data_IF_614018052787
#
_entry.id   IF_614018052787
#
_cell.length_a   1.000
_cell.length_b   1.000
_cell.length_c   1.000
_cell.angle_alpha   90.00
_cell.angle_beta   90.00
_cell.angle_gamma   90.00
#
_symmetry.space_group_name_H-M   'P 1'
#
loop_
_entity.id
_entity.type
_entity.pdbx_description
1 polymer ?
#
# COMPACT_ATOMS: atom_id res chain seq x y z
N UNK A 1 -1.56 -8.01 -28.33
CA UNK A 1 -2.05 -6.36 -28.41
C UNK A 1 -1.95 -5.67 -26.71
N UNK A 2 -0.51 -4.80 -26.32
CA UNK A 2 -0.42 -4.07 -25.63
C UNK A 2 -1.02 -2.47 -25.34
N UNK A 3 -2.32 -2.41 -25.21
CA UNK A 3 -2.78 -1.29 -25.14
C UNK A 3 -2.37 -0.47 -23.90
N UNK A 4 -1.65 0.26 -23.46
CA UNK A 4 -1.60 1.23 -22.34
C UNK A 4 -2.67 2.05 -22.04
N UNK A 5 -3.16 1.80 -20.46
CA UNK A 5 -3.98 3.13 -20.28
C UNK A 5 -3.21 4.25 -19.51
N UNK A 6 -3.46 5.18 -20.00
CA UNK A 6 -2.48 6.43 -20.02
C UNK A 6 -3.12 7.79 -19.58
N UNK A 7 -4.39 7.52 -19.50
CA UNK A 7 -5.15 8.77 -19.50
C UNK A 7 -5.35 9.05 -18.05
N UNK A 8 -4.71 10.18 -17.28
CA UNK A 8 -4.83 10.68 -16.05
C UNK A 8 -5.51 10.36 -14.83
N UNK A 9 -6.88 10.68 -15.79
CA UNK A 9 -8.25 10.45 -14.70
C UNK A 9 -8.84 9.43 -14.72
N UNK A 10 -8.50 9.01 -15.83
CA UNK A 10 -8.41 7.07 -15.63
C UNK A 10 -7.82 6.62 -14.13
N UNK A 11 -6.98 6.71 -14.55
CA UNK A 11 -5.66 6.13 -13.13
C UNK A 11 -5.90 6.90 -12.17
N UNK A 12 -5.93 7.98 -11.54
CA UNK A 12 -6.46 8.53 -10.74
C UNK A 12 -8.12 8.08 -10.29
N UNK A 13 -9.43 7.99 -10.95
CA UNK A 13 -10.11 6.72 -10.71
C UNK A 13 -9.78 5.05 -10.04
N UNK A 14 -8.92 5.08 -11.16
CA UNK A 14 -8.27 3.60 -10.44
C UNK A 14 -8.09 3.76 -8.64
N UNK A 15 -6.68 4.61 -8.81
CA UNK A 15 -6.13 4.69 -7.29
C UNK A 15 -7.23 5.12 -6.90
N UNK A 16 -8.29 5.84 -6.87
CA UNK A 16 -9.28 6.13 -5.69
C UNK A 16 -10.01 5.04 -5.26
N UNK A 17 -10.46 4.23 -6.27
CA UNK A 17 -11.14 2.69 -6.16
C UNK A 17 -10.49 1.79 -5.06
N UNK A 18 -9.08 1.83 -5.93
CA UNK A 18 -8.20 0.91 -5.17
C UNK A 18 -8.02 1.24 -3.14
N UNK A 19 -8.06 2.67 -3.24
CA UNK A 19 -7.94 2.69 -2.00
C UNK A 19 -8.77 3.10 -1.04
N UNK A 20 -10.03 2.84 -2.03
CA UNK A 20 -11.53 2.59 -0.80
C UNK A 20 -11.46 1.13 -0.20
N UNK A 21 -10.67 0.20 -1.71
CA UNK A 21 -11.06 -1.28 -0.74
C UNK A 21 -9.61 -1.59 0.37
N UNK A 22 -8.72 -1.01 -0.16
CA UNK A 22 -7.39 -1.02 0.67
C UNK A 22 -6.61 -0.18 1.50
N UNK A 23 -7.11 0.96 1.24
CA UNK A 23 -6.77 2.07 2.15
C UNK A 23 -7.02 2.09 3.32
N UNK A 24 -6.24 3.25 4.47
CA UNK A 24 -6.66 3.86 5.80
C UNK A 24 -7.60 4.98 5.10
N UNK A 25 -8.80 4.89 5.81
CA UNK A 25 -9.35 6.06 6.28
C UNK A 25 -9.11 7.25 6.98
N UNK A 26 -9.38 8.54 6.61
CA UNK A 26 -9.10 9.76 7.27
C UNK A 26 -8.96 9.75 9.01
N UNK A 27 -10.08 9.39 9.58
CA UNK A 27 -10.77 9.42 10.92
C UNK A 27 -9.27 8.20 11.66
N UNK A 28 -8.67 7.49 11.01
CA UNK A 28 -7.89 6.49 11.48
C UNK A 28 -6.27 7.15 11.38
N UNK A 29 -6.21 8.08 10.48
CA UNK A 29 -4.57 8.31 10.10
C UNK A 29 -4.66 9.36 9.31
N UNK A 30 -3.79 10.27 9.67
CA UNK A 30 -3.57 11.46 8.56
C UNK A 30 -2.23 11.09 7.76
N UNK A 31 -2.31 11.20 6.40
CA UNK A 31 -1.88 10.94 5.24
C UNK A 31 -2.07 9.35 4.50
N UNK A 32 -1.74 9.01 3.58
CA UNK A 32 -2.09 8.12 2.47
C UNK A 32 -1.37 6.73 3.23
N UNK A 33 -2.38 5.83 3.38
CA UNK A 33 -2.37 4.52 4.23
C UNK A 33 -2.70 3.39 3.64
N UNK A 34 -1.68 2.24 3.05
CA UNK A 34 -2.11 1.37 2.03
C UNK A 34 -2.11 0.25 2.16
N UNK A 35 -2.23 -0.88 2.74
CA UNK A 35 -1.86 -2.29 3.12
C UNK A 35 -2.32 -3.49 2.34
N UNK A 36 -1.19 -4.23 1.59
CA UNK A 36 -1.63 -5.68 1.39
C UNK A 36 -0.77 -6.73 1.21
N UNK A 37 -0.89 -8.03 1.02
CA UNK A 37 0.27 -8.81 1.02
C UNK A 37 0.33 -8.86 -0.33
N UNK A 38 -0.68 -8.94 -1.09
CA UNK A 38 -0.31 -9.18 -2.71
C UNK A 38 0.60 -7.64 -3.16
N UNK A 39 1.77 -8.24 -3.73
CA UNK A 39 2.94 -7.10 -4.48
C UNK A 39 2.47 -6.53 -5.40
N UNK A 40 1.22 -7.25 -6.69
CA UNK A 40 0.77 -6.32 -7.27
C UNK A 40 -0.07 -5.37 -7.22
N UNK A 41 -1.11 -5.79 -5.79
CA UNK A 41 -1.77 -4.50 -5.33
C UNK A 41 -0.82 -3.37 -4.61
N UNK A 42 0.62 -3.54 -4.30
CA UNK A 42 1.29 -2.62 -3.75
C UNK A 42 2.44 -2.07 -4.60
N UNK A 43 2.28 -2.31 -5.87
CA UNK A 43 3.36 -2.14 -7.08
C UNK A 43 2.38 -1.02 -7.87
N UNK A 44 1.33 -1.16 -7.73
CA UNK A 44 -0.05 -0.64 -8.39
C UNK A 44 -0.18 0.87 -8.14
N UNK A 45 -0.49 0.80 -6.43
CA UNK A 45 -0.29 1.82 -5.67
C UNK A 45 0.37 2.79 -5.65
N UNK A 46 1.70 2.08 -5.60
CA UNK A 46 3.22 2.50 -5.28
C UNK A 46 3.06 3.58 -6.69
N UNK A 47 2.89 3.06 -8.05
CA UNK A 47 2.86 3.52 -9.33
C UNK A 47 1.94 4.52 -9.16
N UNK A 48 1.00 4.37 -9.11
CA UNK A 48 -0.41 5.53 -9.52
C UNK A 48 0.07 6.57 -8.61
N UNK A 49 0.37 6.42 -7.72
CA UNK A 49 1.23 7.60 -6.93
C UNK A 49 2.51 8.46 -7.60
N UNK A 50 3.09 7.94 -8.07
CA UNK A 50 3.82 8.31 -8.80
C UNK A 50 3.32 8.59 -10.02
N UNK A 51 2.71 8.83 -10.56
CA UNK A 51 2.13 9.23 -12.06
C UNK A 51 1.22 10.28 -11.55
N UNK A 52 -0.10 10.24 -11.07
CA UNK A 52 -1.43 10.77 -10.54
C UNK A 52 -0.22 11.97 -9.19
N UNK A 53 0.65 11.94 -8.83
CA UNK A 53 0.82 12.85 -7.99
C UNK A 53 2.34 13.21 -7.67
N UNK A 54 3.27 12.23 -8.67
CA UNK A 54 4.47 12.78 -8.62
C UNK A 54 5.31 12.32 -7.30
N UNK A 55 4.79 11.22 -6.80
CA UNK A 55 5.22 10.86 -5.39
C UNK A 55 6.56 9.65 -5.89
N UNK A 56 7.90 10.55 -5.37
CA UNK A 56 8.77 9.59 -5.50
C UNK A 56 8.54 8.17 -4.31
N UNK A 57 8.30 6.58 -4.85
CA UNK A 57 8.98 5.76 -4.18
C UNK A 57 9.90 6.03 -3.05
N UNK A 58 10.87 6.36 -3.09
CA UNK A 58 11.93 6.74 -1.88
C UNK A 58 11.87 7.52 -0.71
N UNK A 59 10.63 8.68 -1.13
CA UNK A 59 10.07 9.32 0.31
C UNK A 59 9.07 8.58 0.79
N UNK A 60 8.19 7.35 0.49
CA UNK A 60 7.55 6.71 0.80
C UNK A 60 7.94 5.39 2.66
N UNK A 61 6.97 5.59 3.18
CA UNK A 61 7.21 4.91 4.53
C UNK A 61 6.88 3.46 4.33
N UNK A 62 7.21 2.58 4.75
CA UNK A 62 7.10 1.28 4.36
C UNK A 62 7.06 0.49 6.38
N UNK A 63 6.04 -0.70 6.50
CA UNK A 63 6.35 -1.85 7.42
C UNK A 63 5.34 -2.76 7.00
N UNK A 64 5.92 -3.97 7.56
CA UNK A 64 5.45 -5.17 7.60
C UNK A 64 4.85 -5.97 8.44
N UNK A 65 3.59 -6.05 8.83
CA UNK A 65 3.00 -6.76 9.66
C UNK A 65 2.93 -8.72 9.15
N UNK A 66 3.37 -8.87 10.24
CA UNK A 66 4.52 -10.56 9.86
C UNK A 66 3.93 -11.35 11.13
N UNK A 67 3.50 -12.53 10.75
CA UNK A 67 3.49 -13.57 12.00
C UNK A 67 4.48 -13.75 12.47
N UNK A 68 4.39 -14.33 13.86
CA UNK A 68 5.26 -15.00 15.05
C UNK A 68 6.56 -15.44 14.46
N UNK A 69 6.03 -16.64 13.99
CA UNK A 69 7.15 -17.67 13.26
C UNK A 69 7.82 -17.05 11.96
N UNK A 70 7.58 -16.19 11.62
CA UNK A 70 8.33 -15.48 10.58
C UNK A 70 9.53 -14.54 10.77
N UNK A 71 10.38 -14.11 10.11
CA UNK A 71 12.08 -13.59 9.70
C UNK A 71 11.87 -11.97 9.47
N UNK A 72 11.33 -10.71 10.46
CA UNK A 72 11.45 -9.83 9.71
C UNK A 72 12.05 -9.48 8.60
N UNK A 73 13.40 -9.49 9.36
CA UNK A 73 14.38 -9.14 7.74
C UNK A 73 14.32 -9.60 6.74
N UNK A 74 13.91 -11.12 6.64
CA UNK A 74 13.73 -11.11 5.12
C UNK A 74 12.50 -10.91 4.34
N UNK A 75 11.82 -10.94 5.47
CA UNK A 75 10.29 -9.93 4.45
C UNK A 75 10.91 -8.74 3.99
N UNK A 76 11.40 -7.68 4.81
CA UNK A 76 11.68 -6.25 4.71
C UNK A 76 12.75 -6.13 3.26
N UNK A 77 13.36 -7.34 3.18
CA UNK A 77 14.28 -7.19 2.20
C UNK A 77 13.60 -7.77 0.73
N UNK A 78 12.66 -8.92 0.68
CA UNK A 78 11.48 -9.10 0.14
C UNK A 78 10.75 -8.04 -0.29
N UNK A 79 10.26 -7.05 0.59
CA UNK A 79 9.33 -6.12 0.01
C UNK A 79 10.31 -4.66 -0.67
N UNK A 80 11.23 -4.68 0.31
CA UNK A 80 12.30 -3.29 -0.25
C UNK A 80 12.78 -3.74 -1.72
N UNK A 81 12.88 -4.87 -2.31
CA UNK A 81 13.55 -5.46 -3.61
C UNK A 81 12.29 -5.13 -4.43
N UNK A 82 11.09 -5.50 -3.92
CA UNK A 82 9.72 -5.44 -5.18
C UNK A 82 8.89 -4.15 -5.17
N UNK A 83 9.20 -3.12 -4.02
CA UNK A 83 8.82 -1.71 -4.03
C UNK A 83 10.23 -0.89 -4.46
N UNK A 84 11.50 -1.01 -4.49
CA UNK A 84 12.31 -0.23 -4.89
C UNK A 84 12.65 0.78 -3.25
N UNK A 85 11.23 0.89 -2.51
CA UNK A 85 11.78 1.25 -0.99
C UNK A 85 13.29 1.37 -0.49
N UNK A 86 14.09 2.01 0.01
CA UNK A 86 15.17 1.67 0.72
C UNK A 86 14.79 1.45 2.14
N UNK A 87 15.59 0.31 2.45
CA UNK A 87 15.09 -0.65 3.89
C UNK A 87 15.70 0.27 5.52
N UNK A 88 16.29 1.57 4.88
CA UNK A 88 16.46 2.88 5.94
C UNK A 88 14.79 3.41 5.93
N UNK A 89 14.14 2.89 5.47
CA UNK A 89 12.44 4.03 5.09
C UNK A 89 11.53 2.73 5.80
N UNK A 90 11.95 1.50 5.97
CA UNK A 90 10.67 0.73 7.04
C UNK A 90 11.43 1.01 8.46
N UNK A 91 10.11 0.84 9.14
CA UNK A 91 9.56 1.08 10.29
C UNK A 91 9.50 -0.67 10.99
N UNK A 92 10.14 -0.36 12.12
CA UNK A 92 9.72 -1.59 13.19
C UNK A 92 8.76 -1.70 13.72
N UNK A 93 8.39 -3.20 13.42
CA UNK A 93 7.22 -3.53 13.95
C UNK A 93 7.32 -5.17 14.72
N UNK A 94 6.10 -5.10 15.51
CA UNK A 94 6.11 -6.43 16.10
C UNK A 94 5.11 -7.16 15.47
N UNK A 95 5.12 -8.74 15.72
CA UNK A 95 5.05 -9.82 14.87
C UNK A 95 3.73 -9.39 15.76
N UNK A 96 2.68 -10.48 14.68
CA UNK A 96 1.11 -10.24 15.74
C UNK A 96 0.75 -11.12 16.63
N UNK A 97 0.37 -10.80 17.96
CA UNK A 97 1.00 -12.01 19.12
C UNK A 97 -0.26 -13.12 18.72
N UNK A 98 -1.47 -12.57 18.30
CA UNK A 98 -2.29 -13.99 18.06
C UNK A 98 -2.17 -14.88 17.02
N UNK A 99 -0.85 -14.67 16.60
CA UNK A 99 -0.12 -15.98 16.00
C UNK A 99 0.97 -16.68 16.88
N UNK A 100 1.18 -16.48 17.73
CA UNK A 100 2.45 -17.24 18.83
C UNK A 100 1.66 -18.74 18.79
N UNK A 101 2.25 -19.77 18.59
CA UNK A 101 1.73 -20.98 18.34
C UNK A 101 0.92 -21.98 17.10
N UNK A 102 0.86 -20.92 16.45
CA UNK A 102 -0.09 -21.09 14.96
C UNK A 102 0.91 -20.95 13.57
N UNK A 103 1.69 -22.39 13.45
CA UNK A 103 2.48 -22.25 12.18
C UNK A 103 1.82 -21.21 10.58
N UNK A 104 2.82 -20.55 10.23
CA UNK A 104 2.45 -19.82 8.87
C UNK A 104 2.22 -21.21 7.81
N UNK A 105 0.56 -21.83 7.22
CA UNK A 105 0.66 -23.00 6.57
C UNK A 105 1.11 -22.65 4.88
N UNK A 106 1.09 -21.26 4.64
CA UNK A 106 2.04 -20.55 3.14
C UNK A 106 2.97 -20.04 3.30
N UNK A 107 3.76 -21.18 2.69
CA UNK A 107 5.30 -20.78 2.72
C UNK A 107 5.64 -19.38 1.63
N UNK A 108 4.30 -19.78 1.28
CA UNK A 108 5.08 -18.15 -0.15
C UNK A 108 4.34 -17.21 0.61
N UNK A 109 3.61 -16.90 1.92
CA UNK A 109 3.21 -16.06 2.58
C UNK A 109 4.27 -14.76 3.14
N UNK A 110 4.32 -13.99 2.90
CA UNK A 110 5.28 -12.57 2.76
C UNK A 110 5.03 -11.39 3.82
N UNK A 111 4.07 -11.58 4.58
CA UNK A 111 3.48 -10.73 5.66
C UNK A 111 2.23 -9.86 4.58
N UNK A 112 1.76 -8.73 5.08
CA UNK A 112 1.14 -7.79 4.97
C UNK A 112 2.27 -6.39 4.38
N UNK A 113 2.40 -6.24 3.05
CA UNK A 113 3.33 -4.99 3.07
C UNK A 113 2.64 -3.54 3.27
N UNK A 114 2.74 -2.18 4.18
CA UNK A 114 2.02 -1.92 4.26
C UNK A 114 3.03 -0.03 4.11
N UNK A 115 2.31 0.39 2.93
CA UNK A 115 3.36 1.43 2.58
C UNK A 115 2.03 3.08 3.18
N UNK A 116 3.19 3.86 3.87
CA UNK A 116 2.41 4.92 4.31
C UNK A 116 3.70 6.23 3.52
N UNK A 117 2.43 7.38 3.32
CA UNK A 117 2.99 8.40 2.69
C UNK A 117 2.44 9.64 3.44
N UNK A 118 2.87 10.87 3.59
CA UNK A 118 2.54 12.03 3.46
C UNK A 118 1.60 12.45 2.70
N UNK A 119 0.65 13.79 2.72
CA UNK A 119 -0.02 14.04 1.77
C UNK A 119 -1.64 13.88 2.20
N UNK A 120 -2.19 14.31 3.15
CA UNK A 120 -3.13 14.52 3.67
C UNK A 120 -4.87 15.51 2.46
N UNK A 121 -3.96 15.97 1.91
CA UNK A 121 -4.99 16.29 0.76
C UNK A 121 -5.33 15.27 -0.10
N UNK A 122 -4.50 14.36 -0.52
CA UNK A 122 -4.25 13.23 -1.26
C UNK A 122 -5.56 12.22 -0.40
N UNK A 123 -5.09 11.86 0.39
CA UNK A 123 -6.35 10.66 0.78
C UNK A 123 -7.26 11.23 1.23
N UNK A 124 -7.57 12.32 1.15
CA UNK A 124 -8.94 13.28 1.10
C UNK A 124 -9.38 13.44 -0.29
N UNK A 125 -9.02 13.72 -1.23
CA UNK A 125 -9.40 13.68 -2.33
C UNK A 125 -9.83 11.89 -2.74
N UNK A 126 -9.00 11.11 -2.44
CA UNK A 126 -9.13 9.84 -3.04
C UNK A 126 -10.17 9.09 -2.38
N UNK A 127 -10.71 9.95 -0.99
CA UNK A 127 -11.56 9.17 -0.18
C UNK A 127 -13.54 10.00 -0.93
N UNK A 128 -13.35 11.06 -1.68
CA UNK A 128 -13.84 12.12 -2.55
C UNK A 128 -14.21 11.48 -3.57
N UNK A 129 -13.30 10.91 -4.48
CA UNK A 129 -14.37 10.91 -5.63
C UNK A 129 -15.04 9.63 -5.56
N UNK A 130 -14.60 8.32 -5.29
CA UNK A 130 -16.21 7.56 -5.04
C UNK A 130 -16.99 8.16 -4.60
N UNK A 131 -17.83 9.11 -3.62
CA UNK A 131 -18.22 9.53 -3.38
C UNK A 131 -19.42 10.68 -4.53
N UNK A 132 -18.34 11.42 -5.30
CA UNK A 132 -18.79 11.94 -6.24
C UNK A 132 -19.31 11.45 -7.35
N UNK A 133 -19.12 9.88 -7.67
CA UNK A 133 -19.16 9.06 -8.82
C UNK A 133 -20.28 8.42 -8.02
N UNK A 134 -20.91 8.41 -7.07
CA UNK A 134 -22.16 7.78 -6.32
C UNK A 134 -22.86 8.31 -6.47
N UNK A 135 -22.97 9.88 -6.10
CA UNK A 135 -23.65 10.95 -6.20
C UNK A 135 -24.48 11.22 -7.12
N UNK A 136 -23.54 10.47 -8.60
CA UNK A 136 -23.57 11.11 -10.01
C UNK A 136 -24.70 9.49 -10.55
N UNK A 137 -24.49 8.47 -10.34
CA UNK A 137 -25.01 7.63 -10.91
C UNK A 137 -26.82 7.52 -9.96
#
# INVERSE_FOLDING_TARGET
MKRKIKDILVLKMILSVLYLGEGTKWKGHSGMVLGSSDPNIILLYIKLLEICYGINHKKLKCRVSYRADQNLKSLERYWSKITGIPLSNFYKTKFDPRTIGKPTKNKKYRGVCVIMGAGSHIQLELEAIPKLILMGL
#
